data_IF_234142991148
#
_entry.id   IF_234142991148
#
_cell.length_a   1.000
_cell.length_b   1.000
_cell.length_c   1.000
_cell.angle_alpha   90.00
_cell.angle_beta   90.00
_cell.angle_gamma   90.00
#
_symmetry.space_group_name_H-M   'P 1'
#
loop_
_entity.id
_entity.type
_entity.pdbx_description
1 polymer ?
#
# COMPACT_ATOMS: atom_id res chain seq x y z
N UNK A 1 19.86 -9.17 -7.40
CA UNK A 1 19.37 -7.21 -7.02
C UNK A 1 18.57 -7.05 -5.34
N UNK A 2 19.32 -6.75 -4.64
CA UNK A 2 18.92 -7.04 -2.93
C UNK A 2 17.43 -6.78 -2.64
N UNK A 3 16.98 -8.30 -2.46
CA UNK A 3 15.38 -8.59 -2.03
C UNK A 3 15.68 -7.74 -0.67
N UNK A 4 15.03 -6.37 -0.32
CA UNK A 4 15.04 -5.92 0.92
C UNK A 4 13.07 -5.45 1.23
N UNK A 5 13.16 -4.64 2.18
CA UNK A 5 11.69 -4.50 2.56
C UNK A 5 11.16 -3.31 1.94
N UNK A 6 9.77 -3.02 1.38
CA UNK A 6 9.79 -1.66 1.24
C UNK A 6 8.17 -1.46 1.56
N UNK A 7 8.55 -0.68 2.21
CA UNK A 7 6.93 0.13 3.15
C UNK A 7 6.87 1.32 2.02
N UNK A 8 5.86 1.22 1.64
CA UNK A 8 5.09 2.34 0.60
C UNK A 8 3.82 2.71 1.50
N UNK A 9 3.97 4.38 1.49
CA UNK A 9 2.69 4.79 2.07
C UNK A 9 2.74 6.55 1.90
N UNK A 10 2.37 7.43 3.53
CA UNK A 10 2.55 8.62 3.13
C UNK A 10 3.19 8.91 4.82
N UNK A 11 3.87 10.18 5.02
CA UNK A 11 4.68 10.17 6.15
C UNK A 11 4.00 10.36 7.58
N UNK A 12 2.67 10.75 7.01
CA UNK A 12 1.95 11.47 7.99
C UNK A 12 0.74 11.09 7.67
N UNK A 13 0.82 9.58 8.58
CA UNK A 13 -0.10 8.32 9.28
C UNK A 13 0.01 7.86 10.56
N UNK A 14 -0.54 7.61 11.23
CA UNK A 14 -0.09 7.04 12.69
C UNK A 14 0.44 5.47 12.37
N UNK A 15 -0.81 4.57 11.37
CA UNK A 15 -0.57 3.26 11.02
C UNK A 15 0.85 2.90 10.50
N UNK A 16 1.29 4.47 9.53
CA UNK A 16 2.78 4.46 9.36
C UNK A 16 3.64 4.13 10.55
N UNK A 17 3.66 5.10 11.22
CA UNK A 17 4.44 5.21 12.50
C UNK A 17 4.47 3.69 13.36
N UNK A 18 3.11 2.90 13.34
CA UNK A 18 3.48 1.82 14.19
C UNK A 18 3.74 0.81 13.03
N UNK A 19 3.65 0.64 11.61
CA UNK A 19 4.33 -0.08 10.76
C UNK A 19 5.63 -0.28 10.93
N UNK A 20 6.28 1.29 10.90
CA UNK A 20 7.69 1.06 10.94
C UNK A 20 8.28 0.93 11.74
N UNK A 21 7.56 1.40 13.77
CA UNK A 21 8.33 0.74 14.85
C UNK A 21 8.16 -0.60 14.77
N UNK A 22 7.11 -0.93 14.29
CA UNK A 22 7.24 -3.11 14.37
C UNK A 22 8.28 -3.35 13.88
N UNK A 23 8.71 -3.00 12.45
CA UNK A 23 9.80 -3.72 11.29
C UNK A 23 11.22 -3.25 12.13
N UNK A 24 11.12 -2.14 12.99
CA UNK A 24 12.34 -1.62 13.82
C UNK A 24 12.76 -2.37 15.06
N UNK A 25 11.56 -3.18 15.61
CA UNK A 25 11.44 -3.80 16.66
C UNK A 25 11.78 -4.69 16.65
N UNK A 26 11.88 -5.42 15.28
CA UNK A 26 11.79 -6.61 14.80
C UNK A 26 13.61 -6.89 14.35
N UNK A 27 13.89 -5.83 14.23
CA UNK A 27 15.40 -5.65 13.47
C UNK A 27 15.28 -5.53 12.03
N UNK A 28 14.03 -5.35 11.15
CA UNK A 28 13.99 -5.36 10.00
C UNK A 28 14.29 -4.29 9.21
N UNK A 29 15.05 -4.01 8.22
CA UNK A 29 15.66 -3.05 7.50
C UNK A 29 14.68 -2.81 6.68
N UNK A 30 14.14 -2.08 5.77
CA UNK A 30 13.03 -1.30 4.83
C UNK A 30 13.32 0.01 4.57
N UNK A 31 13.64 0.15 3.13
CA UNK A 31 13.06 1.54 2.41
C UNK A 31 11.63 1.60 2.70
N UNK A 32 11.99 3.14 3.08
CA UNK A 32 10.61 3.57 2.95
C UNK A 32 10.19 4.88 1.81
N UNK A 33 8.84 4.13 0.71
CA UNK A 33 8.68 5.21 -0.03
C UNK A 33 6.87 6.18 -0.20
N UNK A 34 7.62 7.49 0.04
CA UNK A 34 6.06 8.21 0.10
C UNK A 34 5.91 8.59 -1.37
N UNK A 35 4.54 8.15 -1.35
CA UNK A 35 3.64 8.12 -2.61
C UNK A 35 3.64 9.77 -3.13
N UNK A 36 3.65 10.86 -1.96
CA UNK A 36 3.53 12.45 -2.32
C UNK A 36 4.90 12.46 -2.33
N UNK A 37 6.32 12.77 -1.91
CA UNK A 37 7.39 12.60 -2.10
C UNK A 37 8.26 12.22 -3.07
N UNK A 38 8.09 10.82 -3.56
CA UNK A 38 8.78 9.94 -4.63
C UNK A 38 8.19 9.35 -5.34
N UNK A 39 6.31 10.03 -5.00
CA UNK A 39 5.82 9.67 -6.69
C UNK A 39 4.80 7.97 -6.99
N UNK A 40 3.76 7.56 -7.51
CA UNK A 40 3.52 6.63 -8.04
C UNK A 40 3.23 6.53 -9.18
N UNK A 41 4.12 5.28 -9.97
CA UNK A 41 4.14 5.35 -11.57
C UNK A 41 2.82 4.47 -11.83
N UNK A 42 2.71 4.30 -12.99
CA UNK A 42 1.52 3.63 -13.15
C UNK A 42 2.13 1.96 -13.36
N UNK A 43 3.64 2.10 -13.54
CA UNK A 43 4.02 0.67 -13.55
C UNK A 43 4.09 -0.26 -12.22
N UNK A 44 4.08 0.94 -11.40
CA UNK A 44 4.38 0.07 -9.85
C UNK A 44 2.62 -0.22 -9.20
N UNK A 45 2.02 0.87 -9.99
CA UNK A 45 0.24 0.57 -9.06
C UNK A 45 0.30 -0.59 -9.90
N UNK A 46 0.16 -0.96 -11.36
CA UNK A 46 -0.20 -2.43 -11.90
C UNK A 46 0.59 -3.19 -11.22
N UNK A 47 1.85 -3.21 -10.63
CA UNK A 47 2.85 -4.16 -10.20
C UNK A 47 1.51 -4.63 -8.62
N UNK A 48 1.16 -3.65 -8.06
CA UNK A 48 0.64 -3.66 -6.83
C UNK A 48 -1.03 -4.64 -7.09
N UNK A 49 -1.94 -4.05 -7.95
CA UNK A 49 -3.00 -4.74 -8.47
C UNK A 49 -3.02 -6.13 -8.64
N UNK A 50 -1.86 -6.35 -9.45
CA UNK A 50 -1.83 -7.99 -9.83
C UNK A 50 -1.08 -8.57 -8.79
N UNK A 51 -0.62 -8.18 -7.83
CA UNK A 51 -0.54 -8.81 -6.69
C UNK A 51 -1.28 -9.68 -5.51
N UNK A 52 -2.40 -8.05 -5.65
CA UNK A 52 -3.23 -7.72 -4.33
C UNK A 52 -4.70 -7.52 -5.12
N UNK A 53 -5.23 -7.42 -5.83
CA UNK A 53 -5.99 -6.75 -6.39
C UNK A 53 -6.79 -5.41 -6.30
N UNK A 54 -7.13 -4.69 -6.99
CA UNK A 54 -7.33 -2.58 -6.75
C UNK A 54 -8.23 -3.31 -5.85
N UNK A 55 -9.84 -3.76 -5.40
CA UNK A 55 -10.09 -3.91 -4.37
C UNK A 55 -9.54 -3.69 -2.93
N UNK A 56 -8.37 -4.64 -2.94
CA UNK A 56 -7.57 -4.48 -1.72
C UNK A 56 -6.90 -3.82 -1.27
N UNK A 57 -6.43 -2.64 -2.79
CA UNK A 57 -5.75 -1.40 -2.67
C UNK A 57 -6.87 -0.53 -2.10
N UNK A 58 -7.61 -0.70 -2.99
CA UNK A 58 -8.37 0.89 -2.83
C UNK A 58 -9.01 0.81 -1.47
N UNK A 59 -8.82 1.82 -0.40
CA UNK A 59 -9.38 2.42 0.54
C UNK A 59 -11.28 2.77 0.47
N UNK A 60 -12.14 2.12 0.65
CA UNK A 60 -13.19 1.65 0.01
C UNK A 60 -14.10 2.77 1.09
N UNK A 61 -13.02 2.64 2.06
CA UNK A 61 -13.94 2.75 4.14
C UNK A 61 -12.99 4.20 4.26
N UNK A 62 -12.27 5.00 3.35
CA UNK A 62 -11.61 5.78 3.33
C UNK A 62 -12.60 7.33 3.46
N UNK A 63 -12.59 8.59 3.94
CA UNK A 63 -12.83 9.35 3.89
C UNK A 63 -13.09 9.89 2.41
N UNK A 64 -11.57 9.47 1.95
CA UNK A 64 -11.62 10.77 0.54
C UNK A 64 -12.62 9.70 -0.20
N UNK A 65 -12.99 7.89 -0.60
CA UNK A 65 -13.66 7.32 -1.42
C UNK A 65 -15.64 8.07 -0.96
N UNK A 66 -15.34 8.52 0.79
CA UNK A 66 -16.91 8.79 0.86
C UNK A 66 -17.01 10.19 0.56
N UNK A 67 -15.95 11.15 -0.01
CA UNK A 67 -16.09 12.53 -0.56
C UNK A 67 -16.14 11.74 -2.22
N UNK A 68 -16.15 10.91 -2.74
CA UNK A 68 -16.53 11.33 -4.13
C UNK A 68 -17.96 11.06 -4.22
N UNK A 69 -18.06 11.58 -6.19
CA UNK A 69 -19.64 11.61 -6.63
C UNK A 69 -20.05 10.12 -6.70
N UNK A 70 -21.17 10.41 -7.24
CA UNK A 70 -21.34 8.83 -7.25
C UNK A 70 -20.88 8.68 -8.38
N UNK A 71 -20.68 9.49 -9.69
CA UNK A 71 -19.92 9.53 -11.22
C UNK A 71 -18.47 8.67 -10.73
N UNK A 72 -18.18 9.21 -9.96
CA UNK A 72 -16.57 9.16 -9.73
C UNK A 72 -17.07 7.56 -9.26
N UNK A 73 -17.31 6.95 -8.71
CA UNK A 73 -17.55 5.84 -7.71
C UNK A 73 -18.10 4.66 -8.99
N UNK A 74 -19.34 5.04 -9.56
CA UNK A 74 -19.50 4.71 -10.80
C UNK A 74 -18.34 4.01 -12.01
N UNK A 75 -17.57 5.13 -12.07
CA UNK A 75 -16.77 5.16 -13.14
C UNK A 75 -15.53 3.87 -12.71
N UNK A 76 -15.50 3.09 -11.33
CA UNK A 76 -14.66 2.25 -10.74
C UNK A 76 -15.11 0.97 -11.82
N UNK A 77 -14.99 0.49 -12.22
CA UNK A 77 -15.98 -0.63 -13.25
C UNK A 77 -14.86 -2.02 -13.51
N UNK A 78 -13.41 -1.78 -13.05
CA UNK A 78 -12.69 -2.71 -13.60
C UNK A 78 -11.00 -2.08 -12.95
N UNK A 79 -9.96 -3.13 -13.09
CA UNK A 79 -8.65 -2.54 -12.44
C UNK A 79 -8.27 -1.75 -13.46
N UNK A 80 -8.25 -1.49 -14.02
CA UNK A 80 -7.53 -0.04 -14.81
C UNK A 80 -8.43 1.72 -14.60
N UNK A 81 -10.01 1.48 -14.70
CA UNK A 81 -10.46 2.55 -13.76
C UNK A 81 -10.24 3.06 -12.42
N UNK A 82 -10.03 1.84 -11.52
CA UNK A 82 -9.49 2.02 -10.34
C UNK A 82 -8.05 2.75 -10.35
N UNK A 83 -7.10 1.76 -11.23
CA UNK A 83 -6.15 2.51 -11.28
C UNK A 83 -5.96 3.49 -11.44
N UNK A 84 -6.21 4.42 -12.46
CA UNK A 84 -6.51 6.24 -13.09
C UNK A 84 -6.69 7.01 -11.91
N UNK A 85 -8.01 5.89 -10.83
CA UNK A 85 -8.41 7.07 -9.73
C UNK A 85 -7.11 7.03 -8.78
N UNK A 86 -6.76 5.97 -8.58
CA UNK A 86 -5.25 6.02 -7.57
C UNK A 86 -4.27 6.87 -8.25
N UNK A 87 -4.38 6.78 -9.50
CA UNK A 87 -3.01 7.71 -9.87
C UNK A 87 -3.49 9.31 -9.34
N UNK A 88 -4.70 9.68 -9.82
CA UNK A 88 -4.89 10.91 -10.02
C UNK A 88 -5.31 11.23 -8.33
N UNK A 89 -5.53 10.42 -7.36
CA UNK A 89 -5.75 10.21 -6.23
C UNK A 89 -5.04 9.52 -5.28
N UNK A 90 -3.77 9.24 -5.10
CA UNK A 90 -2.86 8.22 -4.35
C UNK A 90 -3.43 8.44 -2.54
N UNK A 91 -4.37 9.59 -2.08
CA UNK A 91 -4.46 9.09 -0.89
C UNK A 91 -5.79 7.98 -0.92
N UNK A 92 -6.32 7.17 -1.91
CA UNK A 92 -7.10 6.22 -1.66
C UNK A 92 -6.29 5.37 -1.58
N UNK A 93 -5.13 5.32 -1.74
CA UNK A 93 -4.35 3.74 -1.75
C UNK A 93 -4.23 3.53 -0.31
N UNK A 94 -4.60 2.39 -0.27
CA UNK A 94 -4.59 1.51 1.28
C UNK A 94 -3.06 1.19 1.90
N UNK A 95 -2.95 1.69 3.25
CA UNK A 95 -1.54 2.52 3.74
C UNK A 95 -1.60 1.49 5.09
N UNK A 96 -0.55 1.43 5.23
CA UNK A 96 1.11 0.72 4.55
C UNK A 96 0.74 -0.60 3.87
N UNK A 97 1.55 -0.11 2.87
CA UNK A 97 1.75 -1.68 1.80
C UNK A 97 3.36 -1.66 2.16
N UNK A 98 3.66 -2.97 2.42
CA UNK A 98 4.96 -3.93 2.93
C UNK A 98 4.82 -4.78 1.98
N UNK A 99 5.91 -4.60 1.19
CA UNK A 99 6.73 -5.47 -0.02
C UNK A 99 8.06 -6.34 1.23
N UNK A 100 7.99 -7.47 0.92
CA UNK A 100 8.84 -8.28 1.51
C UNK A 100 9.90 -8.65 0.39
N UNK A 101 11.50 -9.16 0.59
CA UNK A 101 12.17 -8.99 0.24
C UNK A 101 11.64 -10.40 -1.23
N UNK A 102 10.54 -11.41 -1.01
CA UNK A 102 10.63 -12.79 -1.48
C UNK A 102 9.56 -11.93 -3.08
N UNK A 103 9.07 -10.35 -2.55
CA UNK A 103 8.29 -10.19 -3.41
C UNK A 103 6.72 -9.87 -3.02
N UNK A 104 6.22 -10.49 -2.00
CA UNK A 104 4.95 -10.68 -1.55
C UNK A 104 4.66 -9.22 -0.96
N UNK A 105 3.58 -8.81 -1.68
CA UNK A 105 2.70 -7.44 -1.17
C UNK A 105 1.94 -7.58 0.12
N UNK A 106 1.84 -7.09 1.05
CA UNK A 106 0.76 -6.80 2.30
C UNK A 106 0.11 -5.18 2.19
N UNK A 107 -1.05 -5.48 2.30
CA UNK A 107 -2.16 -4.11 2.40
C UNK A 107 -2.57 -3.80 3.74
N UNK A 108 -2.21 -2.87 4.45
CA UNK A 108 -2.31 -1.98 5.89
C UNK A 108 -1.06 -2.65 6.77
N UNK A 109 -1.27 -2.49 7.74
CA UNK A 109 -0.69 -2.59 9.23
C UNK A 109 -1.60 -3.75 9.83
N UNK A 110 -1.27 -4.72 10.33
CA UNK A 110 -1.64 -5.67 11.03
C UNK A 110 -0.27 -6.32 12.04
N UNK A 111 -0.78 -6.54 13.31
CA UNK A 111 0.29 -6.82 14.01
C UNK A 111 0.91 -8.59 13.51
N UNK A 112 -0.24 -9.15 13.59
CA UNK A 112 -0.32 -10.57 13.68
C UNK A 112 -0.02 -11.07 11.31
N UNK A 113 -0.22 -10.15 10.98
CA UNK A 113 0.35 -10.14 9.46
C UNK A 113 1.71 -9.83 9.04
N UNK A 114 2.32 -8.91 9.86
CA UNK A 114 3.70 -8.58 9.90
C UNK A 114 4.12 -9.74 10.73
N UNK A 115 4.58 -10.33 11.60
CA UNK A 115 4.84 -11.19 12.11
C UNK A 115 4.78 -12.47 11.60
N UNK A 116 3.60 -12.89 11.24
CA UNK A 116 3.76 -14.27 10.26
C UNK A 116 4.39 -14.49 9.15
N UNK A 117 4.41 -12.89 8.65
CA UNK A 117 5.14 -12.18 6.95
C UNK A 117 6.65 -12.45 7.51
N UNK A 118 7.28 -12.47 8.54
CA UNK A 118 8.52 -11.78 8.84
C UNK A 118 9.36 -13.36 9.47
N UNK A 119 7.67 -14.07 10.41
CA UNK A 119 8.39 -15.55 10.89
C UNK A 119 8.61 -16.57 9.57
N UNK A 120 7.61 -16.36 8.44
CA UNK A 120 7.94 -16.70 7.53
C UNK A 120 9.33 -16.98 6.24
N UNK A 121 9.92 -15.74 6.64
CA UNK A 121 10.97 -15.08 5.99
C UNK A 121 11.70 -14.89 6.45
N UNK A 122 11.71 -15.74 7.95
CA UNK A 122 13.42 -15.38 8.50
C UNK A 122 14.04 -16.96 9.08
#
# INVERSE_FOLDING_TARGET
MSAQWVMYGIKNCDTIKKARGFLTAAGIDYRFHDYRADGLSDAQLQEFIDALGYTTLLNNRGTTWRKLTEAEREAVTDADSAKALMLAQPAMIKRPLLRTPDGTLLAGFSETTYQNAIQEKS
#
